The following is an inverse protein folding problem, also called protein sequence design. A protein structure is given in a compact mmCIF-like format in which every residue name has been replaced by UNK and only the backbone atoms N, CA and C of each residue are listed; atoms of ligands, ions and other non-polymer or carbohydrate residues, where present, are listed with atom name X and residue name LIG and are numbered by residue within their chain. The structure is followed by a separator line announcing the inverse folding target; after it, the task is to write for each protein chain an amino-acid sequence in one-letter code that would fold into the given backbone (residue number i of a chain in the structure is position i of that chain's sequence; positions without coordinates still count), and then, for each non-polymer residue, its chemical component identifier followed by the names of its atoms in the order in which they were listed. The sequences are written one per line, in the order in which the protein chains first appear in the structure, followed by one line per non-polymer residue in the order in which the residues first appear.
data_IF_129297214495
#
_entry.id   IF_129297214495
#
_cell.length_a   1.000
_cell.length_b   1.000
_cell.length_c   1.000
_cell.angle_alpha   90.00
_cell.angle_beta   90.00
_cell.angle_gamma   90.00
#
_symmetry.space_group_name_H-M   'P 1'
#
loop_
_entity.id
_entity.type
_entity.pdbx_description
1 polymer ?
#
# COMPACT_ATOMS: atom_id res chain seq x y z
N UNK A 1 -28.88 -29.09 8.16
CA UNK A 1 -28.05 -28.53 7.43
C UNK A 1 -26.62 -28.82 7.49
N UNK A 2 -25.94 -29.86 8.54
CA UNK A 2 -24.81 -30.03 9.02
C UNK A 2 -23.86 -30.97 7.83
N UNK A 3 -24.47 -31.77 7.04
CA UNK A 3 -23.35 -32.23 5.81
C UNK A 3 -22.98 -31.25 5.10
N UNK A 4 -23.68 -30.37 4.75
CA UNK A 4 -23.27 -29.85 3.61
C UNK A 4 -21.79 -28.82 4.07
N UNK A 5 -21.75 -28.12 4.84
CA UNK A 5 -20.64 -27.59 5.99
C UNK A 5 -19.62 -27.81 5.87
N UNK A 6 -19.53 -29.63 5.89
CA UNK A 6 -18.53 -30.13 6.30
C UNK A 6 -17.72 -30.26 5.38
N UNK A 7 -18.30 -30.78 4.31
CA UNK A 7 -18.04 -31.17 2.57
C UNK A 7 -17.77 -29.81 1.75
N UNK A 8 -18.30 -28.38 2.27
CA UNK A 8 -17.47 -27.16 1.60
C UNK A 8 -16.10 -27.13 2.76
N UNK A 9 -15.77 -27.28 3.75
CA UNK A 9 -14.56 -27.04 4.69
C UNK A 9 -13.89 -28.22 3.84
N UNK A 10 -14.40 -29.10 3.49
CA UNK A 10 -12.90 -30.59 3.10
C UNK A 10 -12.95 -29.92 1.67
N UNK A 11 -13.74 -29.72 0.88
CA UNK A 11 -13.03 -29.37 -0.68
C UNK A 11 -12.62 -27.72 -0.68
N UNK A 12 -12.52 -26.89 0.43
CA UNK A 12 -11.76 -25.95 1.03
C UNK A 12 -10.20 -26.18 0.94
N UNK A 13 -10.26 -27.45 2.37
CA UNK A 13 -9.13 -27.77 2.61
C UNK A 13 -8.11 -28.55 1.42
N UNK A 14 -8.89 -29.10 0.84
CA UNK A 14 -8.54 -30.06 -0.40
C UNK A 14 -7.89 -29.18 -1.44
N UNK A 15 -8.47 -28.03 -1.95
CA UNK A 15 -8.24 -27.12 -2.33
C UNK A 15 -7.05 -26.41 -2.11
N UNK A 16 -6.89 -25.82 -0.50
CA UNK A 16 -5.46 -25.51 -0.11
C UNK A 16 -4.24 -26.71 -0.14
N UNK A 17 -4.41 -28.08 0.26
CA UNK A 17 -3.76 -28.94 0.22
C UNK A 17 -2.92 -29.34 -1.21
N UNK A 18 -3.65 -29.45 -2.46
CA UNK A 18 -3.64 -29.26 -3.55
C UNK A 18 -2.66 -28.28 -4.32
N UNK A 19 -2.67 -26.66 -3.69
CA UNK A 19 -1.68 -25.58 -3.87
C UNK A 19 -0.67 -25.93 -3.11
N UNK A 20 -0.36 -26.72 -2.10
CA UNK A 20 0.93 -26.70 -1.12
C UNK A 20 1.27 -27.93 -1.97
N UNK A 21 1.09 -28.70 -2.46
CA UNK A 21 2.02 -30.60 -2.68
C UNK A 21 2.53 -30.27 -4.43
N UNK A 22 2.45 -29.14 -4.93
CA UNK A 22 3.16 -29.21 -6.10
C UNK A 22 4.82 -28.17 -5.91
N UNK A 23 5.11 -28.10 -4.66
CA UNK A 23 6.46 -27.62 -4.64
C UNK A 23 7.93 -28.89 -4.46
N UNK A 24 8.01 -29.59 -5.34
CA UNK A 24 9.07 -29.77 -6.25
C UNK A 24 9.80 -28.71 -7.37
N UNK A 25 10.70 -28.55 -7.55
CA UNK A 25 11.76 -27.89 -8.27
C UNK A 25 10.91 -27.44 -9.88
N UNK A 26 11.11 -25.74 -10.20
CA UNK A 26 11.20 -25.46 -11.37
C UNK A 26 9.07 -24.57 -11.04
N UNK A 27 8.83 -25.27 -10.68
CA UNK A 27 6.86 -24.76 -10.56
C UNK A 27 6.74 -23.72 -10.21
N UNK A 28 7.60 -22.98 -8.95
CA UNK A 28 7.01 -21.90 -8.38
C UNK A 28 6.89 -20.57 -9.02
N UNK A 29 7.73 -20.31 -10.08
CA UNK A 29 7.77 -19.34 -11.30
C UNK A 29 6.32 -19.39 -12.41
N UNK A 30 6.29 -21.30 -12.50
CA UNK A 30 4.90 -21.45 -13.03
C UNK A 30 3.91 -21.28 -12.95
N UNK A 31 3.74 -21.57 -10.95
CA UNK A 31 2.25 -21.05 -10.19
C UNK A 31 1.82 -19.36 -10.66
N UNK A 32 2.99 -18.11 -10.85
CA UNK A 32 2.68 -16.41 -11.08
C UNK A 32 2.35 -16.43 -12.57
N UNK A 33 2.45 -17.42 -13.37
CA UNK A 33 2.01 -17.17 -14.92
C UNK A 33 0.59 -16.57 -14.88
N UNK A 34 0.24 -15.49 -15.19
CA UNK A 34 -1.24 -14.44 -15.73
C UNK A 34 -0.63 -13.52 -15.27
N UNK A 35 -2.01 -12.56 -14.75
CA UNK A 35 -2.61 -11.11 -14.52
C UNK A 35 -1.95 -11.33 -12.78
N UNK A 36 -1.71 -10.64 -12.30
CA UNK A 36 -1.83 -10.37 -10.78
C UNK A 36 -2.26 -8.60 -10.08
N UNK A 37 -3.07 -8.92 -9.09
CA UNK A 37 -2.53 -7.06 -8.67
C UNK A 37 -1.78 -7.27 -7.41
N UNK A 38 -0.70 -7.03 -7.23
CA UNK A 38 0.68 -6.66 -6.38
C UNK A 38 0.01 -5.73 -5.30
N UNK A 39 0.29 -5.68 -4.12
CA UNK A 39 -0.37 -4.72 -3.25
C UNK A 39 1.40 -4.87 -2.52
N UNK A 40 1.36 -3.46 -2.17
CA UNK A 40 3.19 -3.46 -1.16
C UNK A 40 2.46 -2.65 -0.50
N UNK A 41 2.26 -2.83 0.87
CA UNK A 41 1.81 -2.20 2.21
C UNK A 41 3.15 -1.18 2.80
N UNK A 42 2.92 0.24 2.46
CA UNK A 42 4.24 1.03 3.21
C UNK A 42 3.94 1.70 4.65
N UNK A 43 2.66 1.42 5.30
CA UNK A 43 2.17 1.99 6.08
C UNK A 43 2.88 2.45 7.14
N UNK A 44 4.05 1.02 7.49
CA UNK A 44 5.31 1.46 8.60
C UNK A 44 6.17 2.36 8.22
N UNK A 45 6.69 2.37 6.62
CA UNK A 45 7.57 3.48 6.87
C UNK A 45 6.80 4.57 6.53
N UNK A 46 5.59 5.04 5.85
CA UNK A 46 4.72 6.27 6.22
C UNK A 46 5.02 6.71 7.62
N UNK A 47 4.73 5.79 8.38
CA UNK A 47 4.07 6.08 10.00
C UNK A 47 5.51 6.68 10.61
N UNK A 48 6.55 6.34 10.11
CA UNK A 48 8.06 6.27 10.34
C UNK A 48 8.17 7.89 9.50
N UNK A 49 7.87 8.18 8.91
CA UNK A 49 8.30 9.39 8.27
C UNK A 49 7.30 10.46 8.97
N UNK A 50 6.44 10.22 9.18
CA UNK A 50 5.55 11.21 9.50
C UNK A 50 5.71 11.53 11.13
N UNK A 51 6.18 10.71 12.03
CA UNK A 51 6.25 10.39 13.35
C UNK A 51 7.82 11.23 13.48
N UNK A 52 8.86 11.33 12.46
CA UNK A 52 9.68 11.92 12.34
C UNK A 52 9.68 13.76 11.93
N UNK A 53 8.70 13.78 11.55
CA UNK A 53 8.43 14.98 11.06
C UNK A 53 7.68 15.73 12.19
N UNK A 54 6.74 15.26 13.03
CA UNK A 54 6.18 15.43 13.79
C UNK A 54 6.66 15.39 15.10
N UNK A 55 8.16 15.34 14.84
CA UNK A 55 8.69 15.03 16.55
C UNK A 55 7.69 14.25 17.10
N UNK A 56 6.96 13.24 16.99
CA UNK A 56 6.27 12.61 17.70
C UNK A 56 5.60 10.71 17.21
N UNK A 57 5.68 9.91 17.96
CA UNK A 57 5.21 8.81 17.66
C UNK A 57 4.05 9.00 17.22
N UNK A 58 3.82 8.24 16.15
CA UNK A 58 2.42 8.29 14.68
C UNK A 58 2.11 6.78 14.55
N UNK A 59 1.04 6.37 14.42
CA UNK A 59 0.83 4.50 14.00
C UNK A 59 -0.68 5.21 13.55
N UNK A 60 -0.47 5.29 11.72
CA UNK A 60 -2.44 4.79 11.58
C UNK A 60 -2.70 3.63 11.35
N UNK A 61 -4.18 4.25 11.80
CA UNK A 61 -5.30 2.77 11.73
C UNK A 61 -5.71 2.69 10.19
N UNK A 62 -5.40 3.55 9.66
CA UNK A 62 -5.55 3.03 7.91
C UNK A 62 -4.46 2.83 6.83
N UNK A 63 -4.93 1.93 6.39
CA UNK A 63 -3.08 1.31 5.66
C UNK A 63 -2.75 2.18 4.59
N UNK A 64 -1.39 2.49 4.20
CA UNK A 64 -1.17 3.19 2.95
C UNK A 64 -0.72 1.77 2.10
N UNK A 65 -1.16 1.82 0.86
CA UNK A 65 -1.01 0.57 0.00
C UNK A 65 -0.53 1.11 -1.56
N UNK A 66 0.32 0.47 -2.36
CA UNK A 66 0.63 0.64 -3.50
C UNK A 66 0.41 -0.70 -4.09
N UNK A 67 -0.50 -0.11 -5.15
CA UNK A 67 -1.27 -1.19 -6.09
C UNK A 67 -0.47 -1.46 -7.60
N UNK A 68 0.09 -2.66 -7.68
CA UNK A 68 0.51 -2.45 -9.26
C UNK A 68 -0.35 -3.41 -10.15
N UNK A 69 -0.30 -3.43 -10.88
CA UNK A 69 -1.03 -4.48 -12.00
C UNK A 69 0.34 -5.27 -12.91
N UNK A 70 0.45 -6.62 -12.59
CA UNK A 70 1.61 -7.33 -12.91
C UNK A 70 1.03 -8.59 -13.96
N UNK A 71 1.82 -8.92 -14.94
CA UNK A 71 1.68 -9.47 -16.10
C UNK A 71 2.89 -10.58 -16.11
N UNK A 72 2.84 -11.72 -15.38
CA UNK A 72 4.07 -12.80 -15.64
C UNK A 72 3.43 -13.60 -16.42
N UNK A 73 4.71 -14.06 -17.60
CA UNK A 73 4.95 -14.91 -19.06
C UNK A 73 5.36 -16.08 -18.67
N UNK A 74 4.62 -17.00 -19.36
CA UNK A 74 5.31 -18.34 -19.40
C UNK A 74 6.94 -18.57 -19.57
N UNK A 75 7.57 -17.31 -20.17
CA UNK A 75 8.79 -17.20 -20.78
C UNK A 75 9.93 -16.91 -19.53
N UNK A 76 8.91 -16.39 -18.45
CA UNK A 76 10.47 -16.04 -17.73
C UNK A 76 10.17 -14.66 -17.37
N UNK A 77 9.53 -13.69 -18.42
CA UNK A 77 9.53 -12.16 -18.75
C UNK A 77 8.35 -11.80 -17.91
N UNK A 78 8.03 -10.58 -17.39
CA UNK A 78 7.37 -9.87 -16.79
C UNK A 78 6.80 -8.30 -17.35
N UNK A 79 5.93 -7.58 -17.39
CA UNK A 79 5.04 -5.96 -17.09
C UNK A 79 4.83 -5.84 -16.08
N UNK A 80 4.79 -4.83 -15.52
CA UNK A 80 4.10 -4.18 -13.93
C UNK A 80 4.32 -2.83 -14.10
N UNK A 81 2.59 -2.40 -14.08
CA UNK A 81 2.94 -1.00 -14.19
C UNK A 81 1.97 -0.69 -12.45
N UNK A 82 1.96 0.60 -12.43
CA UNK A 82 1.07 1.07 -11.46
C UNK A 82 -0.66 1.58 -11.62
N UNK A 83 -0.97 0.80 -10.70
CA UNK A 83 -2.69 0.80 -10.71
C UNK A 83 -2.52 2.85 -10.18
N UNK A 84 -2.97 3.83 -10.66
CA UNK A 84 -2.81 5.13 -10.53
C UNK A 84 -4.07 5.34 -9.22
N UNK A 85 -5.25 4.13 -9.91
CA UNK A 85 -6.57 5.23 -9.16
C UNK A 85 -6.64 4.55 -7.99
N UNK A 86 -6.16 2.94 -7.88
CA UNK A 86 -6.25 2.14 -6.85
C UNK A 86 -5.34 2.97 -5.70
N UNK A 87 -4.33 3.01 -6.07
CA UNK A 87 -2.70 3.79 -5.09
C UNK A 87 -2.89 4.80 -5.08
N UNK A 88 -4.14 6.16 -5.71
CA UNK A 88 -4.36 7.60 -5.24
C UNK A 88 -5.64 7.18 -3.99
N UNK A 89 -6.19 6.34 -3.96
CA UNK A 89 -7.49 6.13 -3.18
C UNK A 89 -6.76 6.24 -1.52
N UNK A 90 -6.01 4.79 -2.04
CA UNK A 90 -5.38 4.48 -0.27
C UNK A 90 -4.34 5.54 0.09
N UNK A 91 -3.80 6.45 -1.20
CA UNK A 91 -2.86 7.25 -0.11
C UNK A 91 -3.71 8.69 0.33
N UNK A 92 -4.77 9.27 -0.47
CA UNK A 92 -5.75 9.67 0.10
C UNK A 92 -6.85 9.52 1.45
N UNK A 93 -6.90 8.61 1.77
CA UNK A 93 -7.41 7.48 2.85
C UNK A 93 -6.42 7.74 3.92
N UNK A 94 -4.91 7.38 4.10
CA UNK A 94 -4.21 7.44 4.97
C UNK A 94 -4.01 9.47 5.02
N UNK A 95 -3.90 10.26 3.92
CA UNK A 95 -3.33 11.40 4.37
C UNK A 95 -4.75 11.91 5.46
N UNK A 96 -6.13 11.75 4.51
CA UNK A 96 -7.46 12.21 5.39
C UNK A 96 -7.24 11.42 7.15
N UNK A 97 -6.46 10.41 7.40
CA UNK A 97 -6.77 10.08 8.93
C UNK A 97 -5.66 10.29 9.62
N UNK A 98 -4.31 11.51 8.93
CA UNK A 98 -3.12 12.52 9.37
C UNK A 98 -4.44 13.87 10.11
N UNK A 99 -5.87 14.05 9.85
CA UNK A 99 -6.82 14.95 10.39
C UNK A 99 -6.47 15.60 11.30
N UNK A 100 -7.01 14.33 12.04
CA UNK A 100 -6.99 14.82 13.52
C UNK A 100 -5.28 14.94 14.47
N UNK A 101 -4.65 14.51 13.93
CA UNK A 101 -3.04 14.72 14.44
C UNK A 101 -3.05 16.49 13.92
N UNK A 102 -3.34 17.04 12.43
CA UNK A 102 -2.39 18.09 11.81
C UNK A 102 -3.41 19.37 12.85
N UNK A 103 -5.04 18.44 13.51
CA UNK A 103 -5.34 19.50 13.88
C UNK A 103 -5.01 19.72 15.45
N UNK A 104 -4.85 19.13 16.26
CA UNK A 104 -4.50 18.89 17.81
C UNK A 104 -2.78 19.29 17.77
N UNK A 105 -2.36 19.72 16.25
CA UNK A 105 -0.51 19.99 16.06
C UNK A 105 -0.74 21.91 15.95
N UNK A 106 -1.87 21.82 15.64
CA UNK A 106 -2.21 23.13 14.89
C UNK A 106 -2.55 23.89 16.60
N UNK A 107 -3.49 23.49 16.94
CA UNK A 107 -2.93 23.77 18.73
C UNK A 107 -2.05 23.70 19.28
N UNK A 108 -1.59 22.66 19.52
CA UNK A 108 -0.21 23.13 19.97
C UNK A 108 1.34 24.20 19.56
N UNK A 109 0.77 24.60 18.28
CA UNK A 109 1.18 25.42 17.87
C UNK A 109 0.87 27.15 18.38
N UNK A 110 -0.27 26.66 18.30
CA UNK A 110 -1.24 28.43 19.16
C UNK A 110 -0.76 28.45 20.16
N UNK A 111 -0.50 27.46 21.26
CA UNK A 111 -0.23 27.47 22.69
C UNK A 111 1.28 28.06 22.67
N UNK A 112 1.82 27.09 21.79
CA UNK A 112 3.46 27.07 22.07
C UNK A 112 3.46 29.00 21.89
N UNK A 113 2.82 29.57 21.04
CA UNK A 113 3.04 31.38 20.84
C UNK A 113 2.17 32.20 21.19
N UNK A 114 1.49 31.22 22.55
CA UNK A 114 1.05 31.93 23.73
C UNK A 114 -0.41 32.15 23.84
N UNK A 115 -0.94 31.70 22.88
CA UNK A 115 -2.18 31.71 22.49
C UNK A 115 -3.21 30.49 22.96
N UNK A 116 -4.08 30.25 23.62
CA UNK A 116 -5.30 29.36 24.22
C UNK A 116 -5.84 28.45 23.27
N UNK A 117 -6.45 27.54 23.27
CA UNK A 117 -7.07 27.06 21.83
C UNK A 117 -8.77 27.63 21.46
N UNK A 118 -8.80 28.46 23.01
CA UNK A 118 -10.25 29.27 22.47
C UNK A 118 -10.03 30.25 22.10
N UNK A 119 -8.87 31.17 22.25
CA UNK A 119 -8.20 32.37 21.23
C UNK A 119 -8.07 32.32 20.25
N UNK A 120 -7.20 30.61 19.81
CA UNK A 120 -7.30 30.66 18.42
C UNK A 120 -8.31 30.36 17.67
N UNK A 121 -9.50 29.50 18.30
CA UNK A 121 -10.90 29.47 17.41
C UNK A 121 -11.59 30.71 17.13
N UNK A 122 -11.24 31.75 18.60
CA UNK A 122 -12.43 32.73 17.99
C UNK A 122 -11.21 33.63 17.07
N UNK A 123 -10.04 34.17 17.06
CA UNK A 123 -9.18 34.61 16.06
C UNK A 123 -9.66 34.13 14.56
N UNK A 124 -9.71 32.48 14.31
CA UNK A 124 -10.20 32.20 13.26
C UNK A 124 -11.32 32.38 13.17
N UNK A 125 -12.76 32.55 13.61
CA UNK A 125 -13.69 32.28 13.72
C UNK A 125 -13.62 34.33 12.98
N UNK A 126 -13.23 35.14 12.91
CA UNK A 126 -13.47 36.72 12.79
C UNK A 126 -13.22 36.19 11.02
N UNK A 127 -12.34 35.11 10.60
CA UNK A 127 -12.53 35.10 9.14
C UNK A 127 -13.39 33.85 8.67
N UNK A 128 -14.28 33.82 9.37
CA UNK A 128 -15.31 32.54 9.15
C UNK A 128 -14.52 31.59 8.73
N UNK A 129 -13.72 31.23 9.73
CA UNK A 129 -12.81 30.02 9.24
C UNK A 129 -12.68 29.35 10.81
N UNK A 130 -12.29 27.56 10.55
CA UNK A 130 -12.52 27.07 11.78
C UNK A 130 -11.04 25.67 11.97
N UNK A 131 -10.31 25.30 12.75
CA UNK A 131 -9.34 24.60 12.56
C UNK A 131 -9.54 23.44 11.66
N UNK A 132 -10.57 22.63 11.72
CA UNK A 132 -11.00 21.91 11.21
C UNK A 132 -11.16 22.04 9.49
N UNK A 133 -11.76 23.33 9.53
CA UNK A 133 -12.04 23.73 7.81
C UNK A 133 -10.76 24.23 7.27
N UNK A 134 -9.88 24.51 8.00
CA UNK A 134 -8.53 24.76 7.40
C UNK A 134 -7.53 23.94 7.31
N UNK A 135 -7.78 23.30 7.93
CA UNK A 135 -6.94 21.36 7.70
C UNK A 135 -7.64 20.67 6.38
N UNK A 136 -9.15 20.87 6.66
CA UNK A 136 -9.88 20.21 5.75
C UNK A 136 -9.29 20.77 3.78
N UNK A 137 -9.12 21.85 3.68
CA UNK A 137 -8.51 22.74 3.00
C UNK A 137 -7.27 22.55 2.95
N UNK A 138 -6.21 22.59 3.38
CA UNK A 138 -4.94 22.00 3.22
C UNK A 138 -4.65 20.71 2.42
N UNK A 139 -5.60 19.80 3.69
CA UNK A 139 -5.51 18.10 2.78
C UNK A 139 -6.33 17.90 1.90
N UNK A 140 -7.46 18.94 1.35
CA UNK A 140 -8.12 18.43 -0.29
C UNK A 140 -7.24 18.93 -1.11
N UNK A 141 -6.39 20.13 -0.97
CA UNK A 141 -5.38 21.04 -1.70
C UNK A 141 -4.32 20.11 -2.52
N UNK A 142 -4.16 18.81 -1.79
CA UNK A 142 -2.99 17.69 -1.63
C UNK A 142 -3.67 16.34 -2.50
N UNK A 143 -3.38 17.28 -4.25
CA UNK A 143 -3.96 16.03 -5.26
C UNK A 143 -2.48 15.20 -5.12
N UNK A 144 -3.39 13.97 -4.89
CA UNK A 144 -2.44 12.66 -4.98
C UNK A 144 -2.55 12.04 -6.54
N UNK A 145 -3.64 12.48 -6.78
CA UNK A 145 -4.14 11.39 -8.62
C UNK A 145 -3.29 12.45 -9.24
N UNK A 146 -2.71 13.64 -8.92
CA UNK A 146 -2.10 14.67 -10.18
C UNK A 146 -0.22 14.01 -9.77
N UNK A 147 0.04 13.94 -8.49
CA UNK A 147 1.22 13.61 -8.31
C UNK A 147 1.73 12.22 -8.68
N UNK A 148 0.52 10.82 -8.58
CA UNK A 148 0.59 9.58 -9.16
C UNK A 148 0.47 9.91 -10.57
N UNK A 149 0.33 10.36 -11.59
CA UNK A 149 -0.22 10.88 -12.68
C UNK A 149 0.70 10.71 -13.50
N UNK A 150 2.05 11.02 -13.73
CA UNK A 150 3.11 10.53 -14.34
C UNK A 150 3.60 9.44 -14.13
N UNK A 151 3.94 8.92 -13.02
CA UNK A 151 4.50 7.63 -12.60
C UNK A 151 3.50 6.76 -13.03
N UNK A 152 1.90 6.72 -12.89
CA UNK A 152 1.58 5.48 -13.03
C UNK A 152 1.11 4.90 -15.06
N UNK A 153 1.60 5.84 -15.50
CA UNK A 153 2.05 5.53 -17.36
C UNK A 153 3.13 5.03 -17.16
N UNK A 154 4.00 4.87 -16.27
CA UNK A 154 5.17 4.38 -16.98
C UNK A 154 5.37 2.70 -16.40
N UNK A 155 5.34 1.35 -17.58
CA UNK A 155 5.75 0.27 -17.63
C UNK A 155 7.32 -0.35 -17.27
N UNK A 156 7.03 -1.45 -15.94
CA UNK A 156 8.30 -1.51 -15.70
C UNK A 156 7.94 -3.39 -16.68
N UNK A 157 9.17 -3.32 -16.94
CA UNK A 157 9.57 -4.56 -18.06
C UNK A 157 10.88 -5.44 -17.53
N UNK A 158 10.80 -6.84 -17.72
CA UNK A 158 12.10 -7.47 -17.41
C UNK A 158 11.83 -9.18 -17.17
N UNK A 159 12.72 -9.99 -16.27
CA UNK A 159 12.64 -10.98 -16.43
C UNK A 159 12.37 -11.35 -14.61
N UNK A 160 11.48 -12.54 -14.46
CA UNK A 160 11.14 -12.99 -13.31
C UNK A 160 11.56 -14.21 -12.60
N UNK A 161 11.86 -14.71 -11.41
CA UNK A 161 11.62 -15.85 -11.03
C UNK A 161 11.43 -16.36 -9.72
N UNK A 162 10.80 -17.18 -9.42
CA UNK A 162 10.23 -17.52 -7.77
C UNK A 162 11.11 -18.94 -7.50
N UNK A 163 11.22 -18.44 -6.48
CA UNK A 163 12.21 -19.82 -5.67
C UNK A 163 12.21 -19.32 -4.24
N UNK A 164 11.39 -20.25 -3.16
CA UNK A 164 11.93 -20.39 -1.88
C UNK A 164 10.35 -19.52 -1.27
N UNK A 165 9.64 -18.98 -2.05
CA UNK A 165 8.18 -18.45 -1.61
C UNK A 165 8.88 -16.68 -1.64
N UNK A 166 9.91 -16.48 -2.48
CA UNK A 166 10.56 -15.16 -2.95
C UNK A 166 10.61 -15.26 -4.38
N UNK A 167 10.02 -13.99 -4.82
CA UNK A 167 9.89 -13.06 -6.22
C UNK A 167 11.65 -12.19 -6.61
N UNK A 168 12.23 -13.33 -7.46
CA UNK A 168 13.05 -11.87 -8.10
C UNK A 168 12.69 -11.24 -9.45
N UNK A 169 12.88 -10.15 -9.43
CA UNK A 169 13.15 -9.39 -10.34
C UNK A 169 13.78 -9.13 -10.98
N UNK A 170 14.27 -8.30 -12.03
CA UNK A 170 15.38 -8.11 -13.03
C UNK A 170 14.72 -7.38 -14.10
N UNK A 171 15.02 -6.28 -13.99
CA UNK A 171 14.70 -4.96 -15.75
C UNK A 171 16.12 -5.72 -16.17
N UNK A 172 15.66 -5.55 -17.43
CA UNK A 172 16.01 -6.01 -18.89
C UNK A 172 17.91 -5.64 -18.65
N UNK A 173 18.56 -7.09 -19.00
CA UNK A 173 20.00 -7.08 -18.64
C UNK A 173 21.09 -7.21 -17.48
N UNK A 174 20.39 -6.86 -16.24
CA UNK A 174 20.68 -6.98 -14.86
C UNK A 174 20.93 -7.78 -13.88
N UNK A 175 20.46 -9.29 -14.40
CA UNK A 175 20.52 -10.28 -13.46
C UNK A 175 19.73 -10.21 -12.04
N UNK A 176 19.30 -11.28 -11.74
CA UNK A 176 18.59 -11.62 -10.21
C UNK A 176 19.63 -11.23 -9.40
N UNK A 177 19.14 -10.36 -8.47
CA UNK A 177 19.83 -10.53 -6.93
C UNK A 177 19.20 -10.90 -6.21
N UNK A 178 19.59 -11.25 -4.63
CA UNK A 178 19.04 -12.18 -3.71
C UNK A 178 18.62 -10.38 -2.52
N UNK A 179 19.78 -9.56 -2.91
CA UNK A 179 19.27 -8.61 -2.08
C UNK A 179 17.72 -7.31 -2.42
N UNK A 180 17.54 -8.37 -3.63
CA UNK A 180 16.54 -7.13 -4.66
C UNK A 180 14.96 -8.09 -4.72
N UNK A 181 15.35 -9.64 -3.73
CA UNK A 181 13.99 -10.38 -3.88
C UNK A 181 13.04 -9.94 -2.63
N UNK A 182 11.81 -9.93 -3.14
CA UNK A 182 10.79 -9.74 -2.04
C UNK A 182 9.98 -10.84 -1.69
N UNK A 183 9.94 -10.99 -0.51
CA UNK A 183 8.76 -12.32 -0.25
C UNK A 183 7.22 -11.67 -0.55
N UNK A 184 6.54 -12.86 -1.06
CA UNK A 184 4.89 -12.89 -1.66
C UNK A 184 4.30 -13.99 -0.88
N UNK A 185 3.02 -13.51 -0.90
CA UNK A 185 1.59 -14.61 -0.60
C UNK A 185 0.64 -14.36 -1.58
N UNK A 186 -0.18 -15.10 -1.62
CA UNK A 186 -1.07 -15.53 -2.74
C UNK A 186 -2.60 -15.88 -2.10
N UNK A 187 -3.30 -14.66 -2.97
CA UNK A 187 -4.80 -14.94 -2.85
C UNK A 187 -5.59 -14.36 -3.56
N UNK A 188 -6.47 -15.68 -4.31
CA UNK A 188 -6.92 -15.04 -5.56
C UNK A 188 -6.08 -14.70 -6.47
N UNK A 189 -6.34 -13.45 -6.90
CA UNK A 189 -5.54 -12.89 -8.26
C UNK A 189 -4.58 -11.74 -7.34
N UNK A 190 -4.81 -11.80 -6.15
CA UNK A 190 -3.90 -10.79 -5.03
C UNK A 190 -3.14 -11.32 -5.02
N UNK A 191 -1.48 -10.63 -5.09
CA UNK A 191 -0.52 -10.73 -4.74
C UNK A 191 0.18 -10.14 -3.72
N UNK A 192 0.32 -10.42 -2.51
CA UNK A 192 0.84 -9.64 -1.16
C UNK A 192 2.60 -9.83 -1.31
N UNK A 193 2.75 -8.66 -1.37
CA UNK A 193 4.76 -8.35 -1.12
C UNK A 193 4.90 -8.09 0.24
N UNK A 194 6.04 -8.87 0.92
CA UNK A 194 5.88 -9.06 1.96
C UNK A 194 7.52 -9.09 2.14
N UNK A 195 8.57 -8.30 3.18
CA UNK A 195 9.72 -7.96 3.54
C UNK A 195 10.22 -9.15 4.89
#
# INVERSE_FOLDING_TARGET
GKPIMKKITAFLLTLVMALSLTACGSSESKQLVGTWQCVVDITAQMDTEISDALDSEYASEVPMQMYLSAVFNDDGTFTMSMDAEATAASFTAYIQALKPVIVELSYQEAEKQGMSREEYDKALAESDLTVDGLVDSVLSAFDVSALLGDVGSDVTAGSYKAEKGRLYLSESGSGFKAEESVGYSLSGSTMMWND
#
